data_IF_885276438586
#
_entry.id   IF_885276438586
#
_cell.length_a   1.000
_cell.length_b   1.000
_cell.length_c   1.000
_cell.angle_alpha   90.00
_cell.angle_beta   90.00
_cell.angle_gamma   90.00
#
_symmetry.space_group_name_H-M   'P 1'
#
loop_
_entity.id
_entity.type
_entity.pdbx_description
1 polymer ?
#
# COMPACT_ATOMS: atom_id res chain seq x y z
N UNK A 1 -20.63 -66.00 23.71
CA UNK A 1 -21.52 -65.84 22.34
C UNK A 1 -20.18 -64.69 21.98
N UNK A 2 -19.60 -64.56 20.85
CA UNK A 2 -19.24 -63.24 20.07
C UNK A 2 -19.87 -63.63 18.69
N UNK A 3 -20.34 -62.98 18.08
CA UNK A 3 -20.52 -62.60 16.67
C UNK A 3 -19.91 -61.83 16.55
N UNK A 4 -19.08 -62.07 14.84
CA UNK A 4 -17.54 -61.58 14.05
C UNK A 4 -18.35 -60.36 13.51
N UNK A 5 -18.14 -59.20 12.85
CA UNK A 5 -17.85 -58.22 11.54
C UNK A 5 -16.96 -58.77 11.24
N UNK A 6 -17.25 -59.38 9.67
CA UNK A 6 -15.89 -59.44 8.53
C UNK A 6 -16.78 -58.20 7.96
N UNK A 7 -15.29 -57.37 7.78
CA UNK A 7 -15.31 -56.43 6.37
C UNK A 7 -14.12 -56.70 5.50
N UNK A 8 -14.78 -57.32 4.45
CA UNK A 8 -14.16 -58.17 3.34
C UNK A 8 -13.88 -56.72 2.83
N UNK A 9 -12.11 -56.45 2.33
CA UNK A 9 -12.05 -55.81 0.93
C UNK A 9 -12.63 -54.79 0.62
N UNK A 10 -12.04 -53.49 1.25
CA UNK A 10 -11.58 -52.33 0.06
C UNK A 10 -10.23 -52.27 0.44
N UNK A 11 -9.09 -52.17 -1.15
CA UNK A 11 -7.99 -52.04 -0.84
C UNK A 11 -7.46 -50.57 -1.11
N UNK A 12 -8.14 -49.91 -0.50
CA UNK A 12 -7.66 -48.37 -0.28
C UNK A 12 -6.83 -47.84 0.91
N UNK A 13 -6.30 -48.70 1.41
CA UNK A 13 -5.14 -48.47 2.57
C UNK A 13 -3.97 -48.79 2.08
N UNK A 14 -3.70 -48.59 0.43
CA UNK A 14 -2.22 -48.53 0.14
C UNK A 14 -1.60 -46.93 0.17
N UNK A 15 -0.82 -46.82 1.53
CA UNK A 15 0.35 -45.86 1.36
C UNK A 15 0.83 -45.80 0.77
N UNK A 16 0.35 -45.17 -0.82
CA UNK A 16 1.62 -44.80 -1.60
C UNK A 16 2.07 -43.38 -0.62
N UNK A 17 3.37 -43.96 -0.64
CA UNK A 17 4.52 -43.07 -0.79
C UNK A 17 4.02 -41.86 -1.30
N UNK A 18 4.04 -40.67 -1.12
CA UNK A 18 4.11 -39.35 -1.20
C UNK A 18 5.82 -39.29 -1.94
N UNK A 19 5.46 -39.34 -3.42
CA UNK A 19 7.02 -39.15 -3.98
C UNK A 19 7.53 -38.09 -3.88
N UNK A 20 8.59 -38.25 -3.36
CA UNK A 20 10.12 -37.24 -3.30
C UNK A 20 9.80 -35.68 -4.10
N UNK A 21 8.40 -35.06 -3.80
CA UNK A 21 8.63 -33.85 -4.33
C UNK A 21 9.21 -32.79 -3.87
N UNK A 22 9.77 -31.60 -4.04
CA UNK A 22 9.98 -30.74 -3.45
C UNK A 22 9.30 -30.08 -3.17
N UNK A 23 8.24 -30.16 -1.69
CA UNK A 23 7.57 -29.35 -1.35
C UNK A 23 8.15 -28.47 -0.40
N UNK A 24 9.86 -27.96 0.08
CA UNK A 24 10.42 -27.03 0.11
C UNK A 24 11.17 -26.60 -0.91
N UNK A 25 10.71 -26.05 -2.27
CA UNK A 25 10.85 -25.62 -2.96
C UNK A 25 11.28 -23.62 -1.79
N UNK A 26 12.42 -23.50 -1.81
CA UNK A 26 12.32 -22.09 -1.13
C UNK A 26 11.20 -21.52 -1.90
N UNK A 27 10.82 -20.52 -1.23
CA UNK A 27 10.20 -19.30 -2.10
C UNK A 27 11.31 -18.33 -2.28
N UNK A 28 11.62 -18.56 -3.88
CA UNK A 28 12.90 -17.94 -4.61
C UNK A 28 12.37 -16.22 -3.14
N UNK A 29 13.05 -16.07 -2.35
CA UNK A 29 13.29 -14.63 -1.72
C UNK A 29 13.03 -13.71 -2.57
N UNK A 30 11.81 -13.27 -2.70
CA UNK A 30 11.50 -12.01 -3.11
C UNK A 30 12.34 -10.83 -2.73
N UNK A 31 13.13 -10.31 -3.32
CA UNK A 31 13.95 -9.67 -2.76
C UNK A 31 13.28 -8.43 -1.74
N UNK A 32 14.11 -8.71 -0.70
CA UNK A 32 13.54 -7.47 0.32
C UNK A 32 13.69 -6.27 0.27
N UNK A 33 13.17 -5.09 0.77
CA UNK A 33 13.25 -3.72 0.41
C UNK A 33 14.75 -3.50 0.93
N UNK A 34 15.59 -2.63 -0.48
CA UNK A 34 17.18 -2.59 -0.16
C UNK A 34 17.10 -0.90 -0.17
N UNK A 35 17.53 -0.17 0.57
CA UNK A 35 17.99 1.08 0.97
C UNK A 35 19.67 1.04 0.39
N UNK A 36 19.46 2.27 -0.31
CA UNK A 36 21.23 2.47 -0.81
C UNK A 36 21.13 4.28 -1.46
N UNK A 37 21.70 4.58 -0.81
CA UNK A 37 21.98 6.45 -0.49
C UNK A 37 19.83 6.49 -0.85
N UNK A 38 19.37 7.92 -1.35
CA UNK A 38 18.60 8.05 -1.61
C UNK A 38 17.36 7.14 -2.39
N UNK A 39 17.86 6.24 -2.70
CA UNK A 39 17.13 5.07 -3.42
C UNK A 39 17.04 3.72 -2.72
N UNK A 40 15.24 3.32 -2.90
CA UNK A 40 14.68 2.40 -2.41
C UNK A 40 14.81 1.50 -3.84
N UNK A 41 15.13 0.11 -3.61
CA UNK A 41 15.31 -0.88 -4.56
C UNK A 41 14.40 -2.24 -4.04
N UNK A 42 13.47 -2.65 -4.79
CA UNK A 42 12.27 -3.06 -4.55
C UNK A 42 12.62 -4.39 -5.24
N UNK A 43 13.19 -4.26 -6.32
CA UNK A 43 13.22 -5.39 -7.46
C UNK A 43 12.68 -5.52 -8.45
N UNK A 44 11.35 -4.92 -8.47
CA UNK A 44 11.06 -4.50 -9.76
C UNK A 44 11.27 -3.05 -9.73
N UNK A 45 10.56 -2.50 -9.30
CA UNK A 45 10.79 -0.56 -9.10
C UNK A 45 12.13 -0.04 -8.04
N UNK A 46 13.10 1.34 -8.83
CA UNK A 46 13.20 1.93 -7.91
C UNK A 46 12.49 3.28 -7.58
N UNK A 47 12.65 3.52 -6.45
CA UNK A 47 12.04 4.48 -5.61
C UNK A 47 13.03 5.65 -5.41
N UNK A 48 13.37 6.87 -6.42
CA UNK A 48 14.41 7.70 -5.40
C UNK A 48 13.86 8.79 -4.94
N UNK A 49 14.38 9.55 -3.92
CA UNK A 49 14.22 10.68 -3.48
C UNK A 49 15.10 11.68 -4.34
N UNK A 50 14.50 13.00 -4.47
CA UNK A 50 15.40 14.48 -4.61
C UNK A 50 14.79 15.15 -4.29
N UNK A 51 16.28 16.19 -3.84
CA UNK A 51 15.45 17.47 -3.32
C UNK A 51 15.15 18.43 -4.71
N UNK A 52 15.62 18.58 -5.35
CA UNK A 52 15.19 18.72 -6.83
C UNK A 52 14.51 18.08 -8.09
N UNK A 53 13.23 18.34 -8.73
CA UNK A 53 13.00 18.12 -10.12
C UNK A 53 12.86 18.66 -11.23
N UNK A 54 12.98 18.22 -12.32
CA UNK A 54 12.44 18.45 -13.72
C UNK A 54 11.14 17.98 -14.14
N UNK A 55 10.03 18.58 -14.43
CA UNK A 55 8.55 18.41 -15.12
C UNK A 55 8.71 17.89 -16.68
N UNK A 56 7.68 17.32 -16.87
CA UNK A 56 7.52 17.09 -18.47
C UNK A 56 7.25 18.34 -18.69
N UNK A 57 6.86 18.06 -20.53
CA UNK A 57 6.92 19.31 -21.32
C UNK A 57 5.37 20.38 -20.81
N UNK A 58 4.56 19.71 -20.29
CA UNK A 58 3.59 20.19 -20.12
C UNK A 58 3.62 21.40 -18.76
N UNK A 59 4.15 20.82 -17.50
CA UNK A 59 4.76 21.74 -16.61
C UNK A 59 6.24 22.62 -16.74
N UNK A 60 6.91 22.19 -17.41
CA UNK A 60 8.40 22.71 -17.68
C UNK A 60 8.86 23.37 -16.66
N UNK A 61 8.90 22.82 -15.73
CA UNK A 61 9.48 23.34 -13.75
C UNK A 61 10.37 22.63 -13.54
N UNK A 62 11.29 23.97 -13.15
CA UNK A 62 12.04 23.44 -12.48
C UNK A 62 12.31 24.00 -10.94
N UNK A 63 12.46 23.43 -9.74
CA UNK A 63 12.59 23.41 -8.62
C UNK A 63 14.15 22.83 -7.92
N UNK A 64 14.57 23.34 -7.35
CA UNK A 64 15.98 22.97 -6.19
C UNK A 64 15.52 22.97 -4.92
N UNK A 65 14.39 23.17 -4.32
CA UNK A 65 13.83 22.86 -3.35
C UNK A 65 12.62 22.41 -2.35
N UNK A 66 12.21 22.43 -3.85
CA UNK A 66 10.40 21.95 -3.48
C UNK A 66 9.92 20.31 -3.45
N UNK A 67 11.58 19.53 -4.13
CA UNK A 67 11.32 17.82 -3.75
C UNK A 67 10.64 17.03 -4.75
N UNK A 68 11.01 15.62 -4.76
CA UNK A 68 10.34 15.24 -5.38
C UNK A 68 10.52 13.57 -4.92
N UNK A 69 9.82 12.46 -5.31
CA UNK A 69 9.85 11.42 -5.20
C UNK A 69 9.59 10.53 -6.35
N UNK A 70 10.17 9.77 -7.36
CA UNK A 70 10.07 9.00 -8.00
C UNK A 70 9.99 7.88 -8.12
N UNK A 71 9.00 6.95 -8.71
CA UNK A 71 9.00 5.37 -9.02
C UNK A 71 9.18 5.03 -10.41
N UNK A 72 10.05 4.49 -10.77
CA UNK A 72 10.48 4.07 -11.61
C UNK A 72 10.05 2.42 -12.01
N UNK A 73 9.64 2.03 -12.78
CA UNK A 73 9.84 0.76 -13.32
C UNK A 73 10.49 0.41 -14.46
N UNK A 74 11.42 -0.72 -13.88
CA UNK A 74 12.54 -1.04 -14.55
C UNK A 74 12.30 -2.25 -15.64
N UNK A 75 11.08 -2.93 -15.50
CA UNK A 75 10.00 -3.36 -16.48
C UNK A 75 9.85 -3.09 -17.78
N UNK A 76 8.55 -1.96 -17.61
CA UNK A 76 8.06 -1.32 -18.68
C UNK A 76 8.89 -0.03 -19.15
N UNK A 77 10.23 0.48 -18.35
CA UNK A 77 10.54 1.82 -18.91
C UNK A 77 9.46 2.83 -18.48
N UNK A 78 8.75 3.38 -17.55
CA UNK A 78 7.75 4.26 -17.24
C UNK A 78 8.03 4.36 -15.98
N UNK A 79 7.92 5.76 -15.73
CA UNK A 79 7.79 6.48 -14.22
C UNK A 79 6.32 6.97 -13.75
N UNK A 80 6.04 7.31 -12.46
CA UNK A 80 5.13 8.07 -11.53
C UNK A 80 6.71 9.12 -11.26
N UNK A 81 6.31 10.24 -11.08
CA UNK A 81 6.83 10.98 -10.12
C UNK A 81 5.85 12.14 -9.35
N UNK A 82 6.39 12.08 -7.79
CA UNK A 82 5.47 13.28 -7.05
C UNK A 82 6.34 14.07 -6.74
N UNK A 83 5.71 15.24 -6.84
CA UNK A 83 6.86 16.89 -6.34
C UNK A 83 6.38 17.82 -6.28
N UNK A 84 6.85 19.01 -5.41
CA UNK A 84 6.53 20.49 -4.97
C UNK A 84 5.51 20.02 -4.52
N UNK A 85 4.40 20.82 -4.64
CA UNK A 85 2.95 21.22 -3.96
C UNK A 85 2.27 20.29 -4.24
N UNK A 86 2.29 19.16 -3.82
CA UNK A 86 2.25 17.73 -4.40
C UNK A 86 1.37 17.87 -5.72
N UNK A 87 2.39 17.50 -6.93
CA UNK A 87 1.46 17.16 -8.01
C UNK A 87 2.25 15.90 -8.14
N UNK A 88 1.18 15.00 -9.26
CA UNK A 88 1.94 13.50 -10.01
C UNK A 88 2.19 13.54 -11.66
N UNK A 89 3.12 12.95 -12.01
CA UNK A 89 3.23 13.25 -13.33
C UNK A 89 3.45 11.83 -13.29
N UNK A 90 2.88 11.20 -14.62
CA UNK A 90 3.70 9.97 -15.19
C UNK A 90 4.62 10.14 -16.51
N UNK A 91 5.00 9.32 -17.09
CA UNK A 91 5.41 9.30 -17.93
C UNK A 91 5.44 9.49 -19.57
N UNK A 92 4.09 9.54 -19.17
CA UNK A 92 3.04 9.80 -20.27
C UNK A 92 2.45 11.21 -20.40
N UNK A 93 2.52 11.70 -19.20
CA UNK A 93 2.09 13.33 -19.08
C UNK A 93 0.86 13.26 -18.70
N UNK A 94 0.64 12.15 -17.57
CA UNK A 94 -0.87 12.13 -17.24
C UNK A 94 -0.71 12.86 -15.59
N UNK A 95 -1.08 13.84 -15.30
CA UNK A 95 -1.26 14.74 -14.08
C UNK A 95 -2.54 14.72 -12.89
N UNK A 96 -1.97 14.83 -12.26
CA UNK A 96 -2.80 14.79 -10.70
C UNK A 96 -2.37 15.83 -9.95
N UNK A 97 -3.01 16.53 -8.67
CA UNK A 97 -2.72 17.46 -7.76
C UNK A 97 -3.22 16.34 -6.26
N UNK A 98 -2.49 16.99 -5.12
CA UNK A 98 -3.10 16.30 -4.00
C UNK A 98 -2.57 17.31 -2.58
N UNK A 99 -3.98 17.88 -2.42
CA UNK A 99 -3.23 18.94 -1.41
C UNK A 99 -3.95 19.25 0.48
N UNK A 100 -5.20 17.73 -0.11
CA UNK A 100 -5.71 17.62 1.65
C UNK A 100 -6.00 16.52 2.02
N UNK A 101 -5.46 15.28 1.31
CA UNK A 101 -5.73 13.63 1.30
C UNK A 101 -4.30 13.46 0.77
N UNK A 102 -3.76 12.53 1.48
CA UNK A 102 -2.61 11.76 1.56
C UNK A 102 -2.76 10.59 -0.43
N UNK A 103 -1.54 9.99 -0.87
CA UNK A 103 -1.78 9.59 -2.14
C UNK A 103 -0.91 8.15 -2.12
N UNK A 104 -1.25 6.82 -2.06
CA UNK A 104 -1.64 5.66 -2.12
C UNK A 104 -0.91 5.17 -3.65
N UNK A 105 0.18 4.98 -4.02
CA UNK A 105 0.36 3.88 -5.52
C UNK A 105 0.65 2.82 -5.29
N UNK A 106 -0.29 2.03 -5.28
CA UNK A 106 -0.36 0.49 -5.09
C UNK A 106 0.34 -0.04 -6.12
N UNK A 107 1.64 -0.90 -6.29
CA UNK A 107 2.06 -1.43 -7.94
C UNK A 107 1.78 -2.66 -7.88
N UNK A 108 1.98 -2.80 -9.00
CA UNK A 108 1.39 -4.29 -9.61
C UNK A 108 2.28 -5.45 -9.01
N UNK A 109 3.83 -5.38 -8.21
CA UNK A 109 4.17 -6.74 -7.26
C UNK A 109 4.39 -6.58 -6.05
N UNK A 110 2.83 -5.25 -5.78
CA UNK A 110 2.69 -5.57 -4.26
C UNK A 110 3.70 -4.52 -3.40
N UNK A 111 4.36 -3.88 -4.12
CA UNK A 111 5.28 -2.69 -3.47
C UNK A 111 4.09 -1.78 -3.51
N UNK A 112 3.85 -0.86 -2.10
CA UNK A 112 2.74 -0.02 -1.65
C UNK A 112 3.99 1.39 -1.84
N UNK A 113 2.89 2.57 -2.23
CA UNK A 113 4.27 3.94 -2.16
C UNK A 113 2.97 4.81 -1.32
N UNK A 114 3.23 5.17 -0.16
CA UNK A 114 2.12 6.49 -0.03
C UNK A 114 3.11 7.57 0.17
N UNK A 115 2.27 8.58 -0.07
CA UNK A 115 2.84 10.22 0.17
C UNK A 115 1.95 10.69 0.92
N UNK A 116 2.45 11.42 2.02
CA UNK A 116 2.17 12.29 2.95
C UNK A 116 2.28 13.68 2.81
N UNK A 117 1.36 14.74 3.04
CA UNK A 117 1.62 15.67 2.67
C UNK A 117 1.66 16.76 3.75
N UNK A 118 2.55 18.06 3.41
CA UNK A 118 2.04 19.02 4.98
C UNK A 118 1.00 19.25 5.12
N UNK A 119 0.62 19.60 6.23
CA UNK A 119 -0.97 20.98 6.69
C UNK A 119 -0.83 21.94 5.23
N UNK A 120 -2.19 22.03 4.85
CA UNK A 120 -1.50 23.54 3.93
C UNK A 120 -1.55 24.38 4.47
N UNK A 121 -0.66 25.76 4.31
CA UNK A 121 -0.18 26.81 5.21
C UNK A 121 -1.64 27.87 4.50
N UNK A 122 -0.97 29.08 5.34
CA UNK A 122 -2.53 30.63 4.98
C UNK A 122 -2.57 30.62 3.80
N UNK A 123 -2.01 29.96 2.55
CA UNK A 123 -1.91 30.71 1.14
C UNK A 123 -2.41 29.06 0.38
N UNK A 124 -2.90 28.07 1.01
CA UNK A 124 -3.39 26.92 0.47
C UNK A 124 -2.33 25.92 -0.25
N UNK A 125 -0.54 26.78 0.14
CA UNK A 125 0.16 25.58 -0.36
C UNK A 125 0.22 24.38 0.75
N UNK A 126 0.33 23.23 0.02
CA UNK A 126 1.36 21.82 1.01
C UNK A 126 2.25 21.38 0.28
N UNK A 127 3.20 20.62 0.74
CA UNK A 127 4.34 19.93 0.18
C UNK A 127 4.65 18.59 0.74
N UNK A 128 5.59 17.48 0.13
CA UNK A 128 5.95 16.21 0.71
C UNK A 128 6.63 16.46 1.60
N UNK A 129 5.65 16.15 2.54
CA UNK A 129 5.76 15.63 4.24
C UNK A 129 7.01 14.75 4.74
N UNK A 130 6.38 13.11 3.78
CA UNK A 130 7.07 12.45 4.13
C UNK A 130 6.28 11.16 3.05
N UNK A 131 7.14 9.96 3.11
CA UNK A 131 6.73 8.96 2.31
C UNK A 131 7.49 7.45 2.95
N UNK A 132 5.92 6.61 2.60
CA UNK A 132 6.47 5.23 2.95
C UNK A 132 6.25 4.74 1.89
N UNK A 133 7.12 3.27 1.67
CA UNK A 133 7.73 2.20 0.64
C UNK A 133 7.37 1.19 1.46
N UNK A 134 6.71 0.15 1.22
CA UNK A 134 5.95 -0.60 1.93
C UNK A 134 5.87 -2.03 0.66
N UNK A 135 6.83 -3.32 1.03
CA UNK A 135 6.83 -4.11 -0.11
C UNK A 135 7.18 -5.92 1.18
N UNK A 136 6.25 -6.82 0.84
CA UNK A 136 6.71 -8.19 2.15
C UNK A 136 6.48 -7.94 3.18
N UNK A 137 5.50 -6.90 3.95
CA UNK A 137 5.45 -6.73 5.04
C UNK A 137 6.68 -5.73 6.12
N UNK A 138 7.67 -4.85 5.19
CA UNK A 138 8.96 -4.61 5.55
C UNK A 138 8.58 -2.86 5.04
N UNK A 139 8.78 -1.76 5.72
CA UNK A 139 8.30 -0.55 5.12
C UNK A 139 9.78 0.25 5.77
N UNK A 140 9.92 1.34 4.29
CA UNK A 140 11.03 2.20 4.67
C UNK A 140 10.69 3.67 4.61
N UNK A 141 10.54 4.42 5.33
CA UNK A 141 10.41 5.93 5.29
C UNK A 141 11.82 6.75 4.59
N UNK A 142 11.23 7.61 3.83
CA UNK A 142 11.62 8.78 3.23
C UNK A 142 11.25 10.17 3.78
N UNK A 143 11.88 11.03 4.51
CA UNK A 143 11.75 12.18 5.16
C UNK A 143 12.96 13.54 4.58
N UNK A 144 12.69 14.69 4.79
CA UNK A 144 13.60 15.50 4.28
C UNK A 144 13.41 16.22 2.72
N UNK A 145 12.39 15.70 2.48
CA UNK A 145 12.04 15.74 0.59
C UNK A 145 11.54 17.38 0.57
N UNK A 146 10.77 18.00 1.59
CA UNK A 146 10.69 19.81 1.74
C UNK A 146 11.52 20.16 2.40
N UNK A 147 11.62 21.43 2.07
CA UNK A 147 12.41 22.28 2.97
C UNK A 147 11.63 23.10 3.35
N UNK A 148 11.26 23.48 4.83
CA UNK A 148 10.31 24.35 5.50
C UNK A 148 10.62 25.58 5.35
N UNK A 149 11.87 25.65 6.09
CA UNK A 149 12.85 26.91 6.05
C UNK A 149 13.87 27.18 5.10
N UNK A 150 13.77 27.16 3.81
CA UNK A 150 14.46 27.15 2.59
C UNK A 150 15.78 27.15 2.87
N UNK A 151 16.54 26.58 3.94
CA UNK A 151 18.01 26.92 3.88
C UNK A 151 18.33 25.18 3.33
N UNK A 152 19.10 25.14 2.36
CA UNK A 152 19.44 24.07 1.48
C UNK A 152 20.45 23.06 2.67
N UNK A 153 20.94 23.61 3.50
CA UNK A 153 22.09 23.20 4.72
C UNK A 153 21.05 22.45 5.58
N UNK A 154 19.70 22.16 5.86
CA UNK A 154 19.07 22.27 6.71
C UNK A 154 18.45 20.51 6.38
N UNK A 155 18.55 20.02 4.97
CA UNK A 155 17.83 19.74 3.92
C UNK A 155 18.66 18.44 3.62
N UNK A 156 18.54 16.99 3.94
CA UNK A 156 19.08 15.57 4.20
C UNK A 156 17.94 15.18 3.86
N UNK A 157 17.80 14.23 2.65
CA UNK A 157 16.54 13.09 2.53
C UNK A 157 17.15 12.13 3.34
N UNK A 158 16.21 11.53 4.38
CA UNK A 158 16.76 10.40 5.06
C UNK A 158 15.72 9.22 4.44
N UNK A 159 16.47 8.25 4.35
CA UNK A 159 15.70 7.08 4.23
C UNK A 159 16.01 6.24 5.16
N UNK A 160 14.57 5.57 5.79
CA UNK A 160 15.08 4.84 7.37
C UNK A 160 15.52 3.75 6.67
N UNK A 161 16.08 2.71 7.47
CA UNK A 161 16.25 1.10 6.65
C UNK A 161 15.21 0.38 7.21
N UNK A 162 14.98 -0.76 6.10
CA UNK A 162 13.44 -1.16 6.21
C UNK A 162 13.45 -2.20 7.66
N UNK A 163 12.03 -1.70 8.41
CA UNK A 163 11.31 -2.32 9.33
C UNK A 163 10.06 -3.19 9.37
N UNK A 164 9.92 -4.17 9.73
CA UNK A 164 8.97 -5.17 9.89
C UNK A 164 7.60 -4.66 10.27
N UNK A 165 6.44 -4.42 9.07
CA UNK A 165 5.35 -4.21 9.52
C UNK A 165 4.74 -2.99 8.25
N UNK A 166 3.83 -2.96 8.23
CA UNK A 166 3.20 -1.65 7.35
C UNK A 166 3.45 -0.18 7.58
N UNK A 167 3.26 0.60 6.76
CA UNK A 167 3.54 2.03 7.06
C UNK A 167 2.16 2.72 8.51
N UNK A 168 0.87 2.05 8.24
CA UNK A 168 -0.04 2.49 9.24
C UNK A 168 0.46 2.03 10.71
N UNK A 169 0.77 0.83 11.04
CA UNK A 169 1.24 0.44 11.89
C UNK A 169 2.05 0.85 12.65
N UNK A 170 3.25 0.99 11.71
CA UNK A 170 4.73 2.39 12.22
C UNK A 170 4.44 3.15 12.15
N UNK A 171 3.49 3.90 11.79
CA UNK A 171 3.26 5.36 11.72
C UNK A 171 1.93 5.86 10.80
N UNK A 172 0.98 6.04 12.02
CA UNK A 172 -0.66 5.78 11.70
C UNK A 172 -0.92 7.12 11.38
N UNK A 173 0.07 8.44 10.67
CA UNK A 173 -0.22 9.64 9.88
C UNK A 173 -0.09 8.59 8.31
N UNK A 174 0.08 7.78 8.48
CA UNK A 174 -0.36 6.87 6.53
C UNK A 174 -1.56 5.79 6.78
N UNK A 175 -2.49 6.42 6.05
CA UNK A 175 -3.88 6.05 6.41
C UNK A 175 -4.37 5.80 5.06
N UNK A 176 -4.73 4.83 4.30
CA UNK A 176 -5.64 4.45 3.19
C UNK A 176 -7.03 4.53 2.88
N UNK A 177 -7.27 4.89 4.48
CA UNK A 177 -8.63 4.83 4.49
C UNK A 177 -9.27 6.42 3.47
N UNK A 178 -8.62 6.95 4.50
CA UNK A 178 -9.23 8.91 3.64
C UNK A 178 -8.01 8.70 2.36
N UNK A 179 -6.61 8.53 2.45
CA UNK A 179 -5.76 8.93 1.35
C UNK A 179 -6.47 8.56 -0.01
N UNK A 180 -6.05 9.19 -1.24
CA UNK A 180 -6.24 8.68 -2.43
C UNK A 180 -5.30 7.72 -2.73
N UNK A 181 -6.26 6.24 -3.41
CA UNK A 181 -5.38 5.02 -3.61
C UNK A 181 -5.69 5.06 -5.22
N UNK A 182 -4.39 5.06 -5.68
CA UNK A 182 -4.28 4.83 -7.54
C UNK A 182 -3.38 3.37 -7.51
N UNK A 183 -4.24 2.78 -8.06
CA UNK A 183 -3.40 1.13 -8.89
C UNK A 183 -3.03 1.22 -9.54
N UNK A 184 -2.30 0.67 -9.74
CA UNK A 184 -1.10 0.12 -11.49
C UNK A 184 -1.75 -0.74 -12.45
N UNK A 185 -2.65 -0.22 -13.11
CA UNK A 185 -2.52 -1.05 -14.69
C UNK A 185 -1.67 -2.10 -15.58
N UNK A 186 -1.29 -1.70 -16.42
CA UNK A 186 -0.17 -2.45 -17.55
C UNK A 186 1.18 -1.73 -16.88
N UNK A 187 1.10 -0.30 -16.76
CA UNK A 187 2.70 0.09 -16.27
C UNK A 187 2.40 1.36 -15.91
N UNK A 188 2.93 2.44 -15.12
CA UNK A 188 3.09 3.57 -14.62
C UNK A 188 2.29 4.59 -14.90
N UNK A 189 2.25 4.53 -16.35
CA UNK A 189 1.03 5.30 -17.46
C UNK A 189 -0.54 4.94 -17.26
N UNK A 190 -0.33 3.52 -16.46
CA UNK A 190 -1.75 2.78 -16.33
C UNK A 190 -2.35 3.01 -15.15
N UNK A 191 -2.76 3.97 -14.56
CA UNK A 191 -3.73 4.53 -13.09
C UNK A 191 -4.67 4.57 -13.23
N UNK A 192 -5.51 3.68 -11.92
CA UNK A 192 -6.77 3.40 -11.82
C UNK A 192 -7.35 4.16 -10.27
N UNK A 193 -8.16 4.94 -9.70
CA UNK A 193 -8.38 4.88 -8.62
C UNK A 193 -9.18 3.89 -7.63
N UNK A 194 -9.58 3.52 -6.74
CA UNK A 194 -9.32 2.29 -6.04
C UNK A 194 -11.54 1.91 -6.61
N UNK A 195 -12.11 3.01 -6.99
CA UNK A 195 -13.27 2.51 -7.74
C UNK A 195 -13.17 1.92 -9.00
N UNK A 196 -11.96 1.86 -9.27
CA UNK A 196 -11.57 1.00 -10.89
C UNK A 196 -12.04 1.61 -11.80
N UNK A 197 -11.93 3.35 -11.77
CA UNK A 197 -11.68 4.72 -12.60
C UNK A 197 -10.61 4.38 -13.31
N UNK A 198 -10.36 4.76 -14.26
CA UNK A 198 -9.26 5.28 -15.07
C UNK A 198 -8.75 6.82 -14.58
N UNK A 199 -7.36 7.33 -14.17
CA UNK A 199 -6.82 8.62 -14.47
C UNK A 199 -6.69 9.52 -15.36
N UNK A 200 -7.76 10.72 -15.65
CA UNK A 200 -8.02 11.28 -17.18
C UNK A 200 -6.63 11.03 -17.94
N UNK A 201 -6.30 11.16 -19.22
CA UNK A 201 -5.43 11.30 -19.62
C UNK A 201 -5.44 12.68 -20.17
N UNK A 202 -6.19 13.72 -19.87
CA UNK A 202 -5.91 14.76 -20.20
C UNK A 202 -6.09 16.18 -18.85
N UNK A 203 -5.65 16.57 -19.09
CA UNK A 203 -5.55 17.58 -18.26
C UNK A 203 -5.17 17.44 -16.69
N UNK A 204 -5.35 18.66 -15.76
CA UNK A 204 -4.57 18.14 -14.39
C UNK A 204 -5.96 17.60 -13.79
N UNK A 205 -5.87 16.79 -12.90
CA UNK A 205 -7.05 15.95 -12.32
C UNK A 205 -6.85 16.13 -10.45
N UNK A 206 -8.04 16.25 -9.92
CA UNK A 206 -7.51 16.45 -8.64
C UNK A 206 -8.18 15.23 -7.93
N UNK A 207 -7.14 15.04 -7.13
CA UNK A 207 -6.81 13.28 -6.62
C UNK A 207 -7.31 13.65 -5.05
N UNK A 208 -7.59 14.81 -4.62
CA UNK A 208 -7.83 14.93 -3.28
C UNK A 208 -9.33 14.09 -3.13
N UNK A 209 -9.93 13.94 -1.94
CA UNK A 209 -11.55 13.67 -2.56
C UNK A 209 -11.58 11.94 -2.70
N UNK A 210 -10.64 11.15 -3.22
CA UNK A 210 -10.96 10.12 -3.87
C UNK A 210 -10.17 8.94 -3.30
N UNK A 211 -10.02 8.76 -1.69
CA UNK A 211 -10.19 7.95 -0.50
C UNK A 211 -10.27 6.52 -1.14
N UNK A 212 -9.35 5.88 -0.68
CA UNK A 212 -10.04 4.17 -0.80
C UNK A 212 -10.41 3.82 -0.40
N UNK A 213 -11.16 4.20 1.18
CA UNK A 213 -12.41 3.68 1.71
C UNK A 213 -11.78 2.48 2.82
N UNK A 214 -13.04 1.78 3.19
CA UNK A 214 -12.43 0.75 4.04
C UNK A 214 -12.14 -0.52 3.61
N UNK A 215 -12.00 -0.82 2.36
CA UNK A 215 -11.68 -1.98 1.59
C UNK A 215 -9.75 -1.96 1.18
N UNK A 216 -8.90 -0.62 1.18
CA UNK A 216 -8.22 -0.35 0.74
C UNK A 216 -7.50 -0.49 2.29
N UNK A 217 -8.10 0.21 3.38
CA UNK A 217 -7.59 0.27 4.82
C UNK A 217 -7.73 -1.15 5.19
N UNK A 218 -8.25 -2.14 5.19
CA UNK A 218 -7.70 -3.13 5.59
C UNK A 218 -7.08 -4.35 4.67
N UNK A 219 -7.02 -4.02 3.68
CA UNK A 219 -5.64 -4.28 2.62
C UNK A 219 -4.49 -3.50 3.23
N UNK A 220 -4.35 -2.79 3.42
CA UNK A 220 -2.76 -2.34 4.53
C UNK A 220 -2.36 -3.05 5.57
N UNK A 221 -4.14 -3.43 6.26
CA UNK A 221 -3.63 -3.47 8.04
C UNK A 221 -3.16 -5.38 7.92
N UNK A 222 -2.96 -6.22 7.24
CA UNK A 222 -3.06 -7.22 7.03
C UNK A 222 -1.99 -7.98 6.17
N UNK A 223 -1.44 -9.11 6.56
CA UNK A 223 -0.96 -10.31 6.60
C UNK A 223 -1.07 -10.60 8.10
N UNK A 224 -2.52 -10.40 8.98
CA UNK A 224 -3.04 -11.43 10.17
C UNK A 224 -3.72 -12.27 9.70
N UNK A 225 -2.80 -13.89 9.02
CA UNK A 225 -3.09 -15.36 9.17
C UNK A 225 -4.79 -15.74 10.03
N UNK A 226 -5.04 -14.64 10.79
CA UNK A 226 -5.81 -15.09 11.79
C UNK A 226 -7.37 -14.46 11.53
N UNK A 227 -7.18 -13.19 10.80
CA UNK A 227 -8.10 -12.08 10.27
C UNK A 227 -9.38 -12.38 9.23
N UNK A 228 -8.84 -12.92 8.36
CA UNK A 228 -9.07 -13.17 6.93
C UNK A 228 -10.11 -13.71 7.39
N UNK A 229 -10.38 -15.35 8.05
CA UNK A 229 -11.04 -16.50 8.42
C UNK A 229 -12.37 -15.59 9.40
N UNK A 230 -11.87 -14.62 10.04
CA UNK A 230 -13.06 -13.72 10.91
C UNK A 230 -14.39 -13.25 10.13
N UNK A 231 -13.43 -12.41 9.28
CA UNK A 231 -14.12 -11.42 8.62
C UNK A 231 -14.82 -12.14 7.26
N UNK A 232 -14.01 -12.68 6.45
CA UNK A 232 -14.73 -13.63 5.65
C UNK A 232 -16.09 -14.41 6.03
N UNK A 233 -16.02 -15.16 7.44
CA UNK A 233 -16.98 -15.47 7.97
C UNK A 233 -18.12 -14.46 8.49
N UNK A 234 -17.91 -13.40 9.00
CA UNK A 234 -19.12 -12.38 8.96
C UNK A 234 -19.68 -11.97 7.76
N UNK A 235 -18.90 -11.47 6.87
CA UNK A 235 -19.87 -11.37 5.53
C UNK A 235 -20.48 -12.34 4.78
N UNK A 236 -19.42 -13.95 5.37
CA UNK A 236 -20.88 -14.68 4.94
C UNK A 236 -21.85 -15.09 5.14
N UNK A 237 -21.88 -14.98 6.83
CA UNK A 237 -22.85 -14.91 8.08
C UNK A 237 -23.74 -13.98 7.78
N UNK A 238 -23.66 -12.57 7.15
CA UNK A 238 -24.73 -11.84 6.66
C UNK A 238 -25.31 -12.30 5.32
N UNK A 239 -24.91 -13.28 4.51
CA UNK A 239 -25.60 -13.85 3.95
C UNK A 239 -26.91 -15.00 4.38
N UNK A 240 -26.15 -15.80 5.16
CA UNK A 240 -26.58 -17.05 5.94
C UNK A 240 -26.83 -17.26 7.79
N UNK A 241 -28.24 -16.83 7.86
CA UNK A 241 -28.64 -16.20 9.41
C UNK A 241 -28.00 -17.12 10.59
N UNK A 242 -27.75 -16.45 11.41
CA UNK A 242 -27.49 -17.14 13.23
C UNK A 242 -26.79 -18.43 13.19
N UNK A 243 -25.67 -18.40 13.13
CA UNK A 243 -24.87 -19.56 13.97
C UNK A 243 -24.14 -19.11 14.83
N UNK A 244 -24.12 -19.52 16.10
CA UNK A 244 -23.19 -19.28 17.08
C UNK A 244 -21.82 -19.88 16.98
N UNK A 245 -20.27 -19.42 17.40
CA UNK A 245 -19.34 -20.31 17.65
C UNK A 245 -18.66 -18.85 18.30
N UNK A 246 -17.91 -19.44 19.26
CA UNK A 246 -17.21 -19.92 20.38
C UNK A 246 -15.63 -19.20 19.83
N UNK A 247 -15.34 -18.34 20.49
CA UNK A 247 -14.11 -18.10 19.71
C UNK A 247 -13.21 -18.19 21.09
N UNK A 248 -11.46 -18.43 20.61
CA UNK A 248 -10.55 -18.60 21.70
C UNK A 248 -10.32 -17.54 22.39
N UNK A 249 -10.05 -17.54 23.51
CA UNK A 249 -10.12 -16.43 24.97
C UNK A 249 -8.27 -16.34 24.65
N UNK A 250 -8.28 -14.85 23.70
CA UNK A 250 -6.84 -13.88 24.27
C UNK A 250 -6.78 -12.64 24.15
N UNK A 251 -6.27 -11.86 25.24
CA UNK A 251 -6.34 -11.00 26.00
C UNK A 251 -6.37 -9.26 25.10
N UNK A 252 -7.25 -9.06 25.66
CA UNK A 252 -7.83 -7.84 25.00
C UNK A 252 -6.84 -6.50 24.94
N UNK A 253 -6.28 -6.47 23.29
CA UNK A 253 -6.15 -5.27 22.88
C UNK A 253 -7.19 -4.40 22.58
N UNK A 254 -7.41 -3.07 23.62
CA UNK A 254 -9.16 -2.79 23.71
C UNK A 254 -9.60 -1.68 22.12
N UNK A 255 -10.47 -2.72 21.42
CA UNK A 255 -10.88 -1.91 20.41
C UNK A 255 -11.72 -0.55 20.60
N UNK A 256 -10.76 0.77 21.20
CA UNK A 256 -11.46 1.49 22.18
C UNK A 256 -12.65 2.09 21.25
N UNK A 257 -12.89 1.73 20.01
CA UNK A 257 -13.41 3.34 19.16
C UNK A 257 -14.50 2.82 18.12
N UNK A 258 -14.79 1.37 18.03
CA UNK A 258 -15.50 0.86 16.97
C UNK A 258 -17.51 0.93 17.86
N UNK A 259 -17.77 2.51 17.55
CA UNK A 259 -19.04 2.15 18.02
C UNK A 259 -19.65 1.84 16.83
N UNK A 260 -20.35 0.42 16.67
CA UNK A 260 -21.53 0.08 15.77
C UNK A 260 -22.70 0.99 16.26
N UNK A 261 -23.33 1.70 15.32
CA UNK A 261 -24.89 2.36 15.23
C UNK A 261 -25.82 1.88 14.56
N UNK A 262 -26.10 0.13 15.27
CA UNK A 262 -26.94 0.04 14.76
C UNK A 262 -28.68 0.79 14.65
N UNK A 263 -28.66 1.68 13.88
CA UNK A 263 -30.41 1.87 13.90
C UNK A 263 -31.23 1.27 13.02
N UNK A 264 -32.04 0.69 14.25
CA UNK A 264 -33.34 0.05 13.10
C UNK A 264 -34.29 1.30 13.47
N UNK A 265 -34.61 1.50 12.02
CA UNK A 265 -35.93 2.45 11.74
C UNK A 265 -37.28 1.75 12.97
N UNK A 266 -38.33 2.70 13.61
CA UNK A 266 -39.66 2.21 13.30
C UNK A 266 -40.07 3.53 12.80
#
# INVERSE_FOLDING_TARGET
MSVSINNAGNSDLALSQPSSGSDFASASATPDLQVSGNTIDTGRYLITASQSYTTGAAYNYYSTNDGCVKVYDKQTDTYVQVFGDPHLETSSEVHGEFKQDGLVIDLADGTQVQVQQTAQNQYGDSHIHAVSVTKNNQTSFITGVYNETGNASDNQIKITAPKTGNAFQLDKTFDSYSDTVLHVGSSLNDLHFANGTSLPTSGNTMLDRKGGGVQEFLNQRVPMKSIDSAIQASTTMAAQGKQTVSGPEYAAASVANLRIETGSGK
#
